data_IF_580534901917
#
_entry.id   IF_580534901917
#
_cell.length_a   1.000
_cell.length_b   1.000
_cell.length_c   1.000
_cell.angle_alpha   90.00
_cell.angle_beta   90.00
_cell.angle_gamma   90.00
#
_symmetry.space_group_name_H-M   'P 1'
#
loop_
_entity.id
_entity.type
_entity.pdbx_description
1 polymer ?
#
# COMPACT_ATOMS: atom_id res chain seq x y z
N UNK A 1 9.00 -4.42 -13.39
CA UNK A 1 8.84 -5.34 -12.77
C UNK A 1 6.96 -5.85 -12.64
N UNK A 2 7.03 -7.59 -12.38
CA UNK A 2 5.95 -7.97 -12.00
C UNK A 2 5.34 -7.25 -10.47
N UNK A 3 3.94 -7.51 -10.48
CA UNK A 3 3.05 -7.62 -8.88
C UNK A 3 4.05 -8.49 -8.26
N UNK A 4 3.21 -8.73 -7.06
CA UNK A 4 3.72 -9.40 -6.11
C UNK A 4 3.17 -11.08 -6.90
N UNK A 5 1.55 -10.93 -7.10
CA UNK A 5 1.43 -12.00 -7.70
C UNK A 5 1.46 -13.28 -8.92
N UNK A 6 1.96 -12.05 -9.95
CA UNK A 6 2.83 -12.50 -10.86
C UNK A 6 3.81 -12.99 -10.76
N UNK A 7 5.08 -12.47 -9.47
CA UNK A 7 5.94 -12.81 -9.39
C UNK A 7 5.96 -14.34 -8.31
N UNK A 8 4.82 -14.49 -7.52
CA UNK A 8 4.03 -15.84 -7.04
C UNK A 8 4.17 -17.05 -8.18
N UNK A 9 3.68 -16.56 -9.36
CA UNK A 9 3.40 -17.35 -10.45
C UNK A 9 4.37 -18.28 -11.48
N UNK A 10 5.44 -17.22 -11.39
CA UNK A 10 6.94 -17.40 -11.88
C UNK A 10 7.23 -18.33 -11.12
N UNK A 11 7.22 -18.27 -9.52
CA UNK A 11 8.22 -18.95 -8.47
C UNK A 11 7.23 -20.89 -8.46
N UNK A 12 5.55 -20.23 -9.07
CA UNK A 12 4.99 -22.01 -8.77
C UNK A 12 5.08 -22.55 -10.27
N UNK A 13 5.47 -22.25 -11.12
CA UNK A 13 5.68 -22.58 -12.35
C UNK A 13 7.06 -23.11 -12.70
N UNK A 14 7.93 -22.80 -11.40
CA UNK A 14 9.49 -23.25 -11.69
C UNK A 14 10.47 -22.37 -12.73
N UNK A 15 9.84 -21.20 -12.63
CA UNK A 15 11.34 -20.21 -13.84
C UNK A 15 12.13 -19.42 -13.22
N UNK A 16 11.57 -19.78 -11.59
CA UNK A 16 12.54 -18.61 -10.55
C UNK A 16 13.71 -19.47 -9.86
N UNK A 17 14.88 -18.68 -10.39
CA UNK A 17 15.86 -19.77 -9.42
C UNK A 17 16.96 -18.62 -8.30
N UNK A 18 17.39 -19.24 -7.91
CA UNK A 18 18.13 -18.72 -6.31
C UNK A 18 19.22 -19.05 -6.13
N UNK A 19 20.39 -18.44 -6.80
CA UNK A 19 21.91 -19.18 -6.34
C UNK A 19 22.01 -20.57 -7.29
N UNK A 20 21.40 -20.74 -8.53
CA UNK A 20 21.03 -22.07 -9.12
C UNK A 20 20.46 -23.01 -8.74
N UNK A 21 19.64 -22.77 -7.43
CA UNK A 21 18.70 -23.71 -6.76
C UNK A 21 16.65 -23.17 -7.11
N UNK A 22 15.69 -24.06 -7.59
CA UNK A 22 14.67 -23.71 -8.06
C UNK A 22 14.26 -22.81 -6.80
N UNK A 23 13.63 -21.65 -6.86
CA UNK A 23 13.08 -21.23 -5.84
C UNK A 23 11.60 -21.45 -5.51
N UNK A 24 11.27 -21.53 -4.22
CA UNK A 24 9.87 -21.89 -3.68
C UNK A 24 9.00 -20.42 -3.01
N UNK A 25 7.79 -20.86 -2.85
CA UNK A 25 6.89 -19.86 -2.69
C UNK A 25 7.33 -19.63 -0.33
N UNK A 26 7.72 -18.44 -0.55
CA UNK A 26 8.37 -17.63 0.95
C UNK A 26 9.87 -17.84 1.08
N UNK A 27 10.48 -18.45 -0.46
CA UNK A 27 11.94 -18.15 0.38
C UNK A 27 12.50 -16.28 0.11
N UNK A 28 13.60 -16.39 0.47
CA UNK A 28 13.54 -14.66 1.07
C UNK A 28 15.30 -14.37 0.66
N UNK A 29 15.75 -13.78 -0.60
CA UNK A 29 16.35 -13.09 -0.94
C UNK A 29 17.24 -12.10 -0.35
N UNK A 30 18.46 -12.61 -0.08
CA UNK A 30 19.09 -11.38 0.79
C UNK A 30 20.18 -11.20 -0.40
N UNK A 31 21.24 -10.08 -0.24
CA UNK A 31 22.58 -9.09 -0.87
C UNK A 31 22.96 -10.16 -1.45
N UNK A 32 24.12 -10.22 -2.50
CA UNK A 32 24.74 -11.05 -2.63
C UNK A 32 23.73 -12.34 -3.68
N UNK A 33 22.61 -12.65 -3.58
CA UNK A 33 21.84 -14.03 -4.09
C UNK A 33 21.62 -13.71 -5.51
N UNK A 34 22.09 -14.75 -6.52
CA UNK A 34 21.77 -14.47 -7.75
C UNK A 34 20.45 -14.41 -7.96
N UNK A 35 19.77 -13.81 -8.80
CA UNK A 35 18.27 -14.27 -8.98
C UNK A 35 17.91 -14.45 -10.34
N UNK A 36 17.37 -15.83 -11.06
CA UNK A 36 17.11 -15.73 -12.47
C UNK A 36 15.82 -16.07 -12.72
N UNK A 37 14.87 -15.56 -13.33
CA UNK A 37 13.63 -15.46 -13.82
C UNK A 37 13.45 -15.91 -15.99
N UNK A 38 13.06 -17.26 -15.87
CA UNK A 38 13.05 -17.31 -17.27
C UNK A 38 14.20 -17.61 -18.09
N UNK A 39 15.52 -17.80 -16.95
CA UNK A 39 16.65 -18.32 -17.61
C UNK A 39 17.34 -16.76 -17.37
N UNK A 40 16.75 -15.62 -17.39
CA UNK A 40 17.63 -14.35 -16.97
C UNK A 40 17.85 -13.54 -15.93
N UNK A 41 18.85 -13.17 -16.02
CA UNK A 41 19.28 -12.94 -14.69
C UNK A 41 19.11 -11.59 -14.05
N UNK A 42 18.58 -11.42 -12.75
CA UNK A 42 17.43 -10.30 -12.73
C UNK A 42 18.51 -9.26 -11.98
N UNK A 43 18.98 -7.93 -12.02
CA UNK A 43 19.50 -7.08 -11.28
C UNK A 43 18.82 -6.68 -10.00
N UNK A 44 19.21 -6.71 -8.87
CA UNK A 44 18.49 -6.03 -7.77
C UNK A 44 17.98 -4.65 -8.07
N UNK A 45 16.89 -3.90 -7.84
CA UNK A 45 16.67 -2.85 -8.26
C UNK A 45 17.03 -1.91 -7.45
N UNK A 46 17.85 -0.54 -7.75
CA UNK A 46 18.00 0.44 -6.97
C UNK A 46 17.36 1.04 -5.89
N UNK A 47 17.89 1.13 -4.61
CA UNK A 47 16.54 1.31 -4.08
C UNK A 47 16.52 2.68 -4.19
N UNK A 48 15.50 2.80 -4.67
CA UNK A 48 14.36 4.00 -4.46
C UNK A 48 14.34 5.27 -3.59
N UNK A 49 14.66 6.58 -3.20
CA UNK A 49 14.61 7.13 -2.42
C UNK A 49 13.09 7.31 -1.55
N UNK A 50 13.32 7.17 -0.61
CA UNK A 50 11.83 7.31 0.22
C UNK A 50 10.84 8.49 0.25
N UNK A 51 9.92 7.93 -0.50
CA UNK A 51 8.48 8.93 -1.02
C UNK A 51 8.16 8.88 0.55
N UNK A 52 7.35 9.99 1.03
CA UNK A 52 6.26 10.39 2.32
C UNK A 52 5.64 11.26 1.86
N UNK A 53 4.27 11.76 1.78
CA UNK A 53 3.05 12.32 1.08
C UNK A 53 2.02 12.01 2.01
N UNK A 54 2.32 13.54 2.64
CA UNK A 54 0.90 14.07 3.41
C UNK A 54 -0.10 14.50 2.90
N UNK A 55 -1.12 13.81 2.71
CA UNK A 55 -2.30 14.58 1.87
C UNK A 55 -3.75 14.48 2.65
N UNK A 56 -3.88 15.93 2.57
CA UNK A 56 -5.50 16.20 3.02
C UNK A 56 -6.60 15.92 1.88
N UNK A 57 -6.81 14.76 1.95
CA UNK A 57 -7.79 14.25 0.87
C UNK A 57 -9.22 14.54 0.45
N UNK A 58 -9.93 14.84 0.03
CA UNK A 58 -10.74 15.52 -0.51
C UNK A 58 -12.23 14.32 -0.79
N UNK A 59 -13.06 15.06 -0.37
CA UNK A 59 -14.19 13.49 -0.75
C UNK A 59 -14.16 13.05 -2.31
N UNK A 60 -14.70 12.04 -2.60
CA UNK A 60 -15.24 11.77 -3.68
C UNK A 60 -13.41 10.87 -4.32
N UNK A 61 -12.72 10.80 -3.56
CA UNK A 61 -11.49 9.93 -3.54
C UNK A 61 -11.15 8.57 -2.70
N UNK A 62 -11.13 7.77 -3.61
CA UNK A 62 -10.91 6.31 -3.40
C UNK A 62 -9.94 5.89 -2.73
N UNK A 63 -9.53 5.68 -1.97
CA UNK A 63 -7.96 5.25 -1.26
C UNK A 63 -7.73 3.58 -1.76
N UNK A 64 -7.13 3.23 -3.08
CA UNK A 64 -6.79 2.77 -3.93
C UNK A 64 -5.66 2.94 -4.68
N UNK A 65 -4.89 1.90 -5.36
CA UNK A 65 -4.03 1.94 -6.37
C UNK A 65 -4.88 1.04 -7.88
N UNK A 66 -5.70 1.01 -7.77
CA UNK A 66 -6.76 -0.05 -8.81
C UNK A 66 -6.62 1.27 -10.04
N UNK A 67 -5.87 0.87 -10.70
CA UNK A 67 -6.13 2.05 -12.23
C UNK A 67 -7.79 2.05 -12.79
N UNK A 68 -8.61 1.02 -12.60
CA UNK A 68 -9.80 0.71 -13.14
C UNK A 68 -10.64 1.72 -12.47
N UNK A 69 -10.56 2.43 -11.08
CA UNK A 69 -11.21 3.31 -10.52
C UNK A 69 -10.84 4.48 -10.76
N UNK A 70 -11.32 5.46 -11.36
CA UNK A 70 -11.09 6.57 -12.05
C UNK A 70 -10.62 7.85 -11.27
N UNK A 71 -11.29 7.57 -9.92
CA UNK A 71 -11.33 8.87 -8.54
C UNK A 71 -10.51 8.19 -7.94
N UNK A 72 -8.87 7.48 -8.23
CA UNK A 72 -8.04 6.66 -7.02
C UNK A 72 -6.92 7.68 -6.60
N UNK A 73 -6.79 7.72 -5.60
CA UNK A 73 -5.73 8.73 -4.58
C UNK A 73 -4.39 8.51 -5.35
N UNK A 74 -4.42 8.03 -6.02
CA UNK A 74 -2.45 7.95 -6.74
C UNK A 74 -2.82 8.75 -7.99
N UNK A 75 -3.96 8.59 -8.95
CA UNK A 75 -4.10 9.48 -10.25
C UNK A 75 -4.11 10.61 -9.50
N UNK A 76 -5.01 11.12 -8.26
CA UNK A 76 -5.46 12.25 -7.83
C UNK A 76 -3.89 12.76 -7.74
N UNK A 77 -2.83 12.48 -7.05
CA UNK A 77 -1.77 12.65 -6.37
C UNK A 77 -1.06 13.24 -7.69
N UNK A 78 -0.63 12.37 -8.71
CA UNK A 78 0.20 12.22 -9.97
C UNK A 78 1.47 12.77 -10.05
N UNK A 79 1.81 11.68 -8.74
CA UNK A 79 3.44 11.58 -8.54
C UNK A 79 4.41 10.69 -9.51
N UNK A 80 5.03 11.42 -9.75
CA UNK A 80 6.27 10.35 -10.87
C UNK A 80 6.84 9.13 -10.66
N UNK A 81 6.65 8.51 -9.00
CA UNK A 81 7.15 7.34 -8.59
C UNK A 81 6.09 6.72 -8.03
N UNK A 82 6.04 5.34 -8.58
CA UNK A 82 5.04 4.17 -8.11
C UNK A 82 4.96 4.66 -6.65
N UNK A 83 3.56 5.09 -5.44
CA UNK A 83 3.12 5.21 -4.41
C UNK A 83 1.87 4.66 -3.91
N UNK A 84 1.70 4.40 -2.51
CA UNK A 84 0.64 3.74 -2.39
C UNK A 84 -0.13 4.42 -0.87
N UNK A 85 -1.20 4.43 -0.62
CA UNK A 85 -1.77 5.40 0.72
C UNK A 85 -1.58 4.02 1.79
N UNK A 86 -1.16 4.84 3.36
CA UNK A 86 -1.11 3.98 4.11
C UNK A 86 -2.05 4.02 4.88
N UNK A 87 -2.84 3.39 4.68
CA UNK A 87 -4.16 3.15 5.21
C UNK A 87 -5.36 3.64 4.60
N UNK A 88 -6.91 3.63 5.08
CA UNK A 88 -8.14 3.88 3.81
C UNK A 88 -9.15 5.35 4.69
N UNK A 89 -9.29 6.19 3.66
CA UNK A 89 -10.10 6.63 4.35
C UNK A 89 -11.40 6.19 3.43
N UNK A 90 -12.53 6.17 3.82
CA UNK A 90 -13.93 6.17 2.60
C UNK A 90 -14.19 7.46 1.24
N UNK A 91 -14.38 7.03 0.96
CA UNK A 91 -14.81 7.85 -0.63
C UNK A 91 -15.46 8.87 0.27
N UNK A 92 -16.30 8.96 0.63
CA UNK A 92 -16.92 10.51 0.99
C UNK A 92 -16.42 11.30 2.13
N UNK A 93 -15.11 10.51 2.86
CA UNK A 93 -14.34 10.99 3.95
C UNK A 93 -13.88 12.17 3.26
N UNK A 94 -13.39 12.97 4.31
CA UNK A 94 -12.26 13.85 3.88
C UNK A 94 -10.78 13.97 5.08
N UNK A 95 -9.92 14.09 5.24
CA UNK A 95 -8.93 13.42 5.90
C UNK A 95 -7.47 13.49 5.63
N UNK A 96 -6.62 13.59 6.59
CA UNK A 96 -5.32 13.59 6.95
C UNK A 96 -5.38 11.91 6.27
N UNK A 97 -4.49 11.51 5.04
CA UNK A 97 -3.52 10.12 4.58
C UNK A 97 -2.31 10.33 4.24
N UNK A 98 -1.35 9.42 4.55
CA UNK A 98 -0.21 9.19 3.98
C UNK A 98 -0.06 8.25 2.94
N UNK A 99 0.99 9.09 1.92
CA UNK A 99 1.45 7.66 1.13
C UNK A 99 2.56 7.79 0.95
N UNK A 100 3.31 6.75 -0.01
CA UNK A 100 4.70 6.48 0.43
C UNK A 100 4.86 5.32 -0.58
N UNK A 101 6.21 5.08 -1.23
CA UNK A 101 7.07 4.45 -1.94
C UNK A 101 7.53 3.13 -1.13
N UNK A 102 6.86 2.81 0.38
CA UNK A 102 7.97 1.91 0.82
C UNK A 102 6.59 1.20 1.78
N UNK A 103 6.55 -0.34 0.86
CA UNK A 103 5.95 -1.09 1.57
C UNK A 103 5.87 -1.35 3.03
N UNK A 104 6.83 -1.43 3.05
CA UNK A 104 7.76 -2.24 4.76
C UNK A 104 7.27 -1.39 5.52
N UNK A 105 7.27 0.26 5.18
CA UNK A 105 6.70 1.02 5.90
C UNK A 105 5.32 1.55 6.72
N UNK A 106 4.66 0.47 5.39
CA UNK A 106 2.89 0.75 5.22
C UNK A 106 2.71 -0.42 6.22
N UNK A 107 3.44 -1.66 6.03
CA UNK A 107 2.81 -2.85 7.15
C UNK A 107 3.45 -2.60 8.61
N UNK A 108 4.41 -1.86 8.97
CA UNK A 108 5.16 -1.22 10.59
C UNK A 108 3.85 -0.24 10.94
N UNK A 109 3.36 0.61 10.36
CA UNK A 109 2.54 1.75 10.40
C UNK A 109 0.90 1.10 11.26
N UNK A 110 0.56 -0.20 10.12
CA UNK A 110 -0.89 -0.87 9.95
C UNK A 110 -0.95 -1.86 10.83
N UNK A 111 0.20 -2.37 11.56
CA UNK A 111 0.08 -3.19 12.64
C UNK A 111 -0.80 -3.30 13.62
N UNK A 112 -1.72 -3.88 14.06
CA UNK A 112 -2.85 -4.06 14.62
C UNK A 112 -2.34 -3.52 16.54
N UNK A 113 -0.92 -3.77 16.69
CA UNK A 113 -0.25 -3.93 17.83
C UNK A 113 -0.05 -2.68 17.92
N UNK A 114 0.37 -1.82 16.71
CA UNK A 114 0.38 -0.25 17.22
C UNK A 114 -0.21 0.84 18.02
N UNK A 115 -1.41 0.24 18.15
CA UNK A 115 -2.43 1.13 18.62
C UNK A 115 -3.02 1.99 17.84
N UNK A 116 -2.51 3.01 16.48
CA UNK A 116 -2.87 3.95 15.81
C UNK A 116 -4.12 4.39 15.98
N UNK A 117 -4.90 4.82 16.66
CA UNK A 117 -6.24 5.69 16.79
C UNK A 117 -6.74 6.47 15.41
N UNK A 118 -7.28 6.42 14.99
CA UNK A 118 -8.41 7.56 14.22
C UNK A 118 -9.32 8.52 14.59
N UNK A 119 -8.93 9.78 14.41
CA UNK A 119 -10.20 10.36 14.60
C UNK A 119 -10.88 11.52 13.78
N UNK A 120 -12.28 11.21 13.71
CA UNK A 120 -13.35 11.90 13.25
C UNK A 120 -13.73 13.07 13.95
N UNK A 121 -13.62 14.44 12.91
CA UNK A 121 -14.72 14.97 13.09
C UNK A 121 -15.89 15.39 12.67
N UNK A 122 -16.73 15.41 13.12
CA UNK A 122 -18.32 14.71 12.46
C UNK A 122 -19.38 15.85 12.79
N UNK A 123 -19.71 16.67 11.57
CA UNK A 123 -20.97 17.85 11.76
C UNK A 123 -22.29 16.68 11.47
N UNK A 124 -23.37 17.40 12.32
CA UNK A 124 -24.48 16.78 11.95
C UNK A 124 -25.53 17.54 12.05
N UNK A 125 -26.66 17.49 11.43
CA UNK A 125 -27.60 18.57 11.13
C UNK A 125 -28.88 18.69 12.44
N UNK A 126 -28.37 17.64 13.64
CA UNK A 126 -29.19 17.60 14.75
C UNK A 126 -28.37 18.06 16.30
N UNK A 127 -28.84 18.62 17.20
CA UNK A 127 -28.63 18.38 18.83
C UNK A 127 -27.23 17.57 18.90
N UNK A 128 -26.35 17.55 19.72
CA UNK A 128 -26.17 16.69 20.29
C UNK A 128 -26.44 16.38 21.86
N UNK A 129 -27.18 15.16 21.70
CA UNK A 129 -27.63 14.81 23.03
C UNK A 129 -26.62 13.21 23.62
N UNK A 130 -26.68 13.11 24.82
CA UNK A 130 -26.16 11.66 25.25
C UNK A 130 -27.12 10.27 24.63
N UNK A 131 -28.05 10.32 23.55
CA UNK A 131 -28.46 9.19 23.35
C UNK A 131 -28.20 9.19 21.85
N UNK A 132 -27.43 10.32 21.36
CA UNK A 132 -27.38 10.44 20.22
C UNK A 132 -25.49 9.97 19.87
N UNK A 133 -24.69 10.31 21.25
CA UNK A 133 -23.94 9.70 20.64
C UNK A 133 -23.65 8.60 21.54
N UNK A 134 -24.59 7.61 22.24
CA UNK A 134 -24.50 6.16 22.77
C UNK A 134 -25.13 5.70 20.93
N UNK A 135 -25.86 6.20 20.13
CA UNK A 135 -26.48 5.88 18.82
C UNK A 135 -24.94 5.41 17.66
N UNK A 136 -24.38 6.50 17.97
CA UNK A 136 -22.85 6.64 16.83
C UNK A 136 -22.17 5.83 17.53
N UNK A 137 -22.30 4.61 18.59
CA UNK A 137 -21.21 4.05 19.02
C UNK A 137 -20.85 2.46 18.59
#
# INVERSE_FOLDING_TARGET
>A
MCSRREADRFVEQGNVWINGRRATTGDQVVAGDLVKVNGQEIEPQEEEDLVLIALNKPVGIVSTTESSEKDNIVEFVKHGVRIFPIGRLDKDSQGLIFLTNNGDLVNKILRANNNHEKEYQVTVNKPITDEFIEGMQ
#
